data_IF_489664196484
#
_entry.id   IF_489664196484
#
_cell.length_a   1.000
_cell.length_b   1.000
_cell.length_c   1.000
_cell.angle_alpha   90.00
_cell.angle_beta   90.00
_cell.angle_gamma   90.00
#
_symmetry.space_group_name_H-M   'P 1'
#
loop_
_entity.id
_entity.type
_entity.pdbx_description
1 polymer ?
#
# COMPACT_ATOMS: atom_id res chain seq x y z
N UNK A 1 30.61 -10.31 9.25
CA UNK A 1 30.67 -8.99 8.28
C UNK A 1 29.47 -8.29 8.92
N UNK A 2 28.94 -7.38 10.17
CA UNK A 2 27.78 -6.75 10.45
C UNK A 2 27.16 -5.89 9.47
N UNK A 3 26.69 -6.84 8.60
CA UNK A 3 25.56 -5.30 8.12
C UNK A 3 24.79 -4.60 9.26
N UNK A 4 25.08 -3.24 9.80
CA UNK A 4 24.30 -2.43 10.48
C UNK A 4 23.23 -1.84 9.55
N UNK A 5 22.10 -2.39 10.14
CA UNK A 5 20.53 -2.03 10.15
C UNK A 5 21.09 -0.49 10.27
N UNK A 6 21.00 0.70 9.96
CA UNK A 6 21.06 2.02 10.51
C UNK A 6 19.39 2.01 10.58
N UNK A 7 19.05 1.87 12.05
CA UNK A 7 17.63 2.71 12.32
C UNK A 7 17.53 3.94 12.45
N UNK A 8 16.58 4.63 11.44
CA UNK A 8 16.39 5.97 11.46
C UNK A 8 15.87 6.33 12.95
N UNK A 9 16.71 7.49 13.49
CA UNK A 9 16.86 8.10 14.70
C UNK A 9 14.85 8.00 14.72
N UNK A 10 14.56 7.24 15.76
CA UNK A 10 13.01 7.44 15.81
C UNK A 10 13.09 8.93 16.75
N UNK A 11 12.24 9.58 16.02
CA UNK A 11 11.61 10.92 16.49
C UNK A 11 10.21 10.51 17.42
N UNK A 12 10.08 10.77 19.07
CA UNK A 12 8.94 10.66 19.71
C UNK A 12 8.38 11.66 19.83
N UNK A 13 7.46 12.04 19.82
CA UNK A 13 6.85 13.81 20.25
C UNK A 13 5.88 13.12 21.71
N UNK A 14 5.68 14.61 22.91
CA UNK A 14 4.83 14.61 23.54
C UNK A 14 3.73 15.49 22.99
N UNK A 15 2.88 15.13 22.64
CA UNK A 15 1.58 16.60 22.39
C UNK A 15 0.44 16.40 23.12
N UNK A 16 0.06 17.78 24.24
CA UNK A 16 -1.11 17.42 24.61
C UNK A 16 -1.41 16.50 25.78
N UNK A 17 0.02 16.03 26.15
CA UNK A 17 0.17 15.01 27.25
C UNK A 17 -0.22 13.02 26.59
N UNK A 18 0.00 13.28 25.31
CA UNK A 18 -0.57 11.74 24.53
C UNK A 18 0.79 11.72 23.81
N UNK A 19 1.79 10.66 24.64
CA UNK A 19 3.06 9.79 23.47
C UNK A 19 2.33 9.75 22.07
N UNK A 20 3.04 10.43 20.82
CA UNK A 20 3.00 9.89 19.42
C UNK A 20 4.19 9.81 19.48
N UNK A 21 4.13 8.08 19.19
CA UNK A 21 5.19 7.34 18.48
C UNK A 21 4.88 6.93 17.01
N UNK A 22 6.31 7.49 16.15
CA UNK A 22 6.26 7.25 14.92
C UNK A 22 7.08 6.06 14.79
N UNK A 23 5.94 5.09 13.71
CA UNK A 23 6.32 3.51 13.76
C UNK A 23 6.67 3.73 12.07
N UNK A 24 7.72 4.25 11.48
CA UNK A 24 7.97 4.19 10.12
C UNK A 24 8.51 2.81 9.55
N UNK A 25 7.12 2.46 8.55
CA UNK A 25 7.20 1.14 7.90
C UNK A 25 8.51 0.78 7.39
N UNK A 26 9.16 0.38 7.35
CA UNK A 26 10.37 0.24 6.46
C UNK A 26 10.34 -0.11 4.92
N UNK A 27 9.15 -0.40 4.50
CA UNK A 27 8.35 -0.30 3.12
C UNK A 27 8.20 0.65 2.53
N UNK A 28 7.52 1.46 3.21
CA UNK A 28 6.86 2.48 2.88
C UNK A 28 7.99 3.56 2.62
N UNK A 29 9.76 3.69 3.59
CA UNK A 29 10.56 4.49 3.05
C UNK A 29 11.59 3.63 2.18
N UNK A 30 10.93 2.96 1.66
CA UNK A 30 11.76 2.69 0.43
C UNK A 30 11.99 3.05 -0.67
N UNK A 31 13.41 3.39 -1.30
CA UNK A 31 13.70 3.69 -2.69
C UNK A 31 12.49 3.46 -3.51
N UNK A 32 12.68 2.21 -3.48
CA UNK A 32 11.62 1.67 -5.35
C UNK A 32 9.89 2.40 -5.01
N UNK A 33 9.71 2.00 -3.22
CA UNK A 33 8.18 2.88 -3.68
C UNK A 33 7.87 4.19 -3.57
N UNK A 34 9.04 5.24 -2.77
CA UNK A 34 9.20 6.52 -3.45
C UNK A 34 9.01 6.61 -4.86
N UNK A 35 9.95 6.19 -5.94
CA UNK A 35 9.83 6.51 -7.07
C UNK A 35 9.02 6.03 -8.11
N UNK A 36 8.15 4.97 -7.21
CA UNK A 36 7.03 4.01 -7.98
C UNK A 36 5.92 5.47 -7.80
N UNK A 37 5.66 6.26 -6.94
CA UNK A 37 4.78 7.10 -6.39
C UNK A 37 5.01 7.97 -7.38
N UNK A 38 6.23 8.81 -7.83
CA UNK A 38 6.30 10.02 -8.61
C UNK A 38 6.27 9.39 -10.35
N UNK A 39 6.80 8.01 -10.40
CA UNK A 39 6.73 7.50 -11.50
C UNK A 39 5.52 7.42 -12.57
N UNK A 40 4.47 7.79 -11.61
CA UNK A 40 2.87 7.48 -11.68
C UNK A 40 1.99 8.82 -11.96
N UNK A 41 2.70 9.87 -11.55
CA UNK A 41 1.93 11.01 -11.31
C UNK A 41 1.14 11.53 -12.47
N UNK A 42 2.24 11.06 -13.85
CA UNK A 42 1.78 11.28 -14.89
C UNK A 42 1.01 10.50 -16.40
N UNK A 43 0.86 9.20 -15.46
CA UNK A 43 0.01 8.30 -15.71
C UNK A 43 -1.01 7.90 -14.65
N UNK A 44 -2.20 9.26 -14.67
CA UNK A 44 -3.30 8.05 -14.03
C UNK A 44 -4.10 7.30 -13.73
N UNK A 45 -4.39 6.34 -14.73
CA UNK A 45 -5.19 5.14 -15.20
C UNK A 45 -4.06 4.44 -14.07
N UNK A 46 -2.89 4.48 -14.29
CA UNK A 46 -2.12 3.39 -13.60
C UNK A 46 -1.91 3.32 -11.65
N UNK A 47 -2.04 4.91 -11.80
CA UNK A 47 -1.83 5.41 -10.19
C UNK A 47 -3.43 4.77 -9.70
N UNK A 48 -4.61 5.28 -10.24
CA UNK A 48 -5.85 4.88 -10.40
C UNK A 48 -6.02 3.27 -9.60
N UNK A 49 -5.14 2.20 -10.95
CA UNK A 49 -5.14 1.25 -10.43
C UNK A 49 -4.79 0.34 -9.30
N UNK A 50 -3.14 0.91 -8.79
CA UNK A 50 -2.94 0.90 -7.66
C UNK A 50 -3.71 1.18 -6.32
N UNK A 51 -4.15 2.71 -6.92
CA UNK A 51 -4.56 2.74 -5.06
C UNK A 51 -6.26 1.87 -5.10
N UNK A 52 -7.35 1.67 -5.91
CA UNK A 52 -8.45 1.00 -6.38
C UNK A 52 -8.09 -0.29 -5.57
N UNK A 53 -7.62 -1.02 -6.79
CA UNK A 53 -6.71 -2.25 -7.04
C UNK A 53 -6.36 -2.83 -5.96
N UNK A 54 -6.29 -2.73 -4.40
CA UNK A 54 -5.50 -4.03 -3.40
C UNK A 54 -6.48 -5.47 -3.85
N UNK A 55 -5.47 -6.04 -3.68
CA UNK A 55 -5.69 -7.46 -3.84
C UNK A 55 -6.43 -8.34 -2.60
N UNK A 56 -7.12 -7.62 -1.46
CA UNK A 56 -7.63 -7.87 -0.71
C UNK A 56 -9.53 -7.16 -0.68
N UNK A 57 -9.71 -6.25 -1.50
CA UNK A 57 -10.82 -6.06 -1.39
C UNK A 57 -12.08 -6.94 -2.26
N UNK A 58 -11.76 -7.85 -2.91
CA UNK A 58 -12.33 -8.99 -3.44
C UNK A 58 -12.40 -10.21 -2.79
N UNK A 59 -12.02 -10.63 -1.20
CA UNK A 59 -12.49 -11.25 -0.69
C UNK A 59 -13.25 -11.01 -0.01
N UNK A 60 -14.86 -10.76 -0.18
CA UNK A 60 -15.88 -10.92 0.77
C UNK A 60 -16.44 -11.70 0.89
N UNK A 61 -16.31 -12.39 2.22
CA UNK A 61 -16.99 -13.03 3.29
C UNK A 61 -18.47 -12.87 3.21
N UNK A 62 -18.42 -11.65 2.62
CA UNK A 62 -20.08 -11.35 2.47
C UNK A 62 -21.63 -12.40 2.28
N UNK A 63 -21.51 -13.28 3.03
CA UNK A 63 -22.49 -14.74 2.41
C UNK A 63 -24.12 -14.10 1.86
N UNK A 64 -23.76 -12.54 0.91
CA UNK A 64 -24.91 -12.47 -0.25
C UNK A 64 -24.55 -12.91 -1.20
N UNK A 65 -25.63 -14.50 -1.77
CA UNK A 65 -25.74 -15.11 -2.45
C UNK A 65 -25.81 -14.48 -4.49
N UNK A 66 -25.06 -13.57 -4.09
CA UNK A 66 -25.10 -13.09 -5.20
C UNK A 66 -24.06 -12.30 -6.29
N UNK A 67 -22.55 -13.02 -5.68
CA UNK A 67 -21.53 -13.01 -6.41
C UNK A 67 -21.11 -13.61 -7.65
N UNK A 68 -20.77 -13.18 -8.68
CA UNK A 68 -21.11 -13.18 -9.98
C UNK A 68 -19.76 -14.64 -10.19
N UNK A 69 -19.96 -15.30 -11.20
CA UNK A 69 -18.71 -15.99 -11.78
C UNK A 69 -17.65 -15.55 -11.67
N UNK A 70 -17.61 -14.14 -12.42
CA UNK A 70 -16.37 -13.01 -12.56
C UNK A 70 -15.30 -12.88 -11.54
N UNK A 71 -16.30 -13.14 -10.05
CA UNK A 71 -15.27 -12.50 -8.63
C UNK A 71 -14.56 -14.05 -8.22
N UNK A 72 -15.18 -15.19 -8.44
CA UNK A 72 -14.36 -16.21 -8.52
C UNK A 72 -13.06 -16.41 -9.59
N UNK A 73 -13.37 -16.15 -10.70
CA UNK A 73 -12.09 -15.95 -11.29
C UNK A 73 -11.01 -15.12 -11.36
N UNK A 74 -11.21 -14.11 -11.06
CA UNK A 74 -10.29 -12.83 -10.36
C UNK A 74 -9.39 -13.75 -8.71
N UNK A 75 -10.16 -14.34 -7.73
CA UNK A 75 -10.01 -15.02 -6.93
C UNK A 75 -9.35 -15.44 -6.84
N UNK A 76 -9.09 -16.18 -7.96
CA UNK A 76 -7.86 -17.67 -8.27
C UNK A 76 -6.70 -17.08 -8.92
N UNK A 77 -6.46 -15.68 -9.54
CA UNK A 77 -5.39 -14.97 -9.70
C UNK A 77 -4.60 -14.36 -9.01
N UNK A 78 -5.99 -13.85 -7.63
CA UNK A 78 -5.39 -13.15 -6.47
C UNK A 78 -4.56 -14.07 -5.54
N UNK A 79 -4.76 -15.30 -5.39
CA UNK A 79 -4.69 -16.13 -4.71
C UNK A 79 -3.67 -16.96 -4.63
N UNK A 80 -2.88 -16.83 -6.44
CA UNK A 80 -1.89 -17.47 -7.10
C UNK A 80 -0.91 -15.82 -6.64
N UNK A 81 -1.01 -14.84 -6.79
CA UNK A 81 -0.31 -13.81 -6.41
C UNK A 81 0.33 -13.46 -5.03
N UNK A 82 -0.82 -13.72 -4.42
CA UNK A 82 -0.62 -13.63 -2.67
C UNK A 82 0.14 -14.85 -2.04
N UNK A 83 -0.11 -16.16 -2.91
CA UNK A 83 1.18 -17.08 -2.16
C UNK A 83 2.11 -17.59 -2.84
N UNK A 84 2.44 -17.09 -4.39
CA UNK A 84 3.90 -17.04 -4.75
C UNK A 84 4.65 -16.03 -5.22
N UNK A 85 4.23 -14.49 -4.77
CA UNK A 85 4.73 -13.24 -4.96
C UNK A 85 5.38 -13.17 -6.28
N UNK A 86 4.20 -13.75 -6.99
CA UNK A 86 4.82 -13.59 -8.69
C UNK A 86 3.84 -13.47 -9.29
N UNK A 87 4.01 -12.39 -10.63
CA UNK A 87 2.94 -12.04 -11.66
C UNK A 87 3.21 -13.16 -12.78
N UNK A 88 2.04 -13.84 -13.29
CA UNK A 88 2.69 -14.51 -14.65
C UNK A 88 2.99 -13.44 -15.78
N UNK A 89 3.88 -14.37 -16.78
CA UNK A 89 3.76 -13.51 -18.19
C UNK A 89 3.41 -14.33 -19.13
N UNK A 90 2.88 -13.19 -19.93
CA UNK A 90 2.22 -13.19 -21.16
C UNK A 90 3.28 -14.61 -21.97
N UNK A 91 2.41 -16.09 -21.96
CA UNK A 91 3.23 -17.60 -22.17
C UNK A 91 3.20 -17.29 -23.74
N UNK A 92 3.96 -17.16 -24.61
CA UNK A 92 3.98 -17.97 -26.35
C UNK A 92 3.66 -19.31 -26.24
N UNK A 93 2.90 -19.84 -27.05
CA UNK A 93 3.00 -21.63 -27.26
C UNK A 93 1.48 -21.85 -27.24
N UNK A 94 1.73 -23.34 -27.79
CA UNK A 94 0.51 -24.57 -27.32
C UNK A 94 1.16 -25.80 -26.47
N UNK A 95 1.01 -25.73 -25.78
CA UNK A 95 1.42 -27.10 -25.15
C UNK A 95 0.03 -27.52 -24.46
N UNK A 96 0.11 -29.16 -24.53
CA UNK A 96 -0.69 -29.60 -23.77
C UNK A 96 -0.72 -30.08 -22.20
N UNK A 97 0.20 -29.51 -21.79
CA UNK A 97 0.79 -30.19 -20.12
C UNK A 97 -0.24 -29.27 -19.14
N UNK A 98 -1.21 -29.94 -18.13
CA UNK A 98 -2.03 -29.53 -17.64
C UNK A 98 -1.35 -28.02 -16.85
N UNK A 99 -0.11 -28.14 -16.35
CA UNK A 99 0.86 -27.10 -15.64
C UNK A 99 0.78 -25.46 -16.63
N UNK A 100 0.95 -26.07 -17.87
CA UNK A 100 1.09 -24.93 -19.26
C UNK A 100 -0.52 -24.16 -19.15
N UNK A 101 -1.22 -25.01 -19.32
CA UNK A 101 -2.85 -24.86 -19.12
C UNK A 101 -2.78 -23.73 -18.21
N UNK A 102 -2.81 -24.28 -16.61
CA UNK A 102 -2.82 -23.81 -15.81
C UNK A 102 -2.42 -22.09 -16.20
N UNK A 103 -1.01 -22.31 -15.86
CA UNK A 103 -0.71 -20.75 -15.72
C UNK A 103 -0.87 -19.69 -17.37
N UNK A 104 -1.08 -20.22 -18.83
CA UNK A 104 -1.66 -19.72 -19.52
C UNK A 104 -3.65 -19.15 -19.07
N UNK A 105 -3.97 -19.92 -18.36
CA UNK A 105 -5.21 -19.29 -17.71
C UNK A 105 -4.68 -18.09 -16.79
N UNK A 106 -4.12 -18.19 -15.87
CA UNK A 106 -3.56 -17.28 -14.89
C UNK A 106 -3.02 -16.15 -15.62
N UNK A 107 -2.46 -16.38 -16.84
CA UNK A 107 -1.95 -15.14 -17.72
C UNK A 107 -3.16 -14.23 -18.49
N UNK A 108 -4.14 -15.03 -19.04
CA UNK A 108 -4.96 -14.74 -19.82
C UNK A 108 -6.19 -13.93 -18.45
N UNK A 109 -6.46 -14.38 -17.47
CA UNK A 109 -7.03 -13.77 -16.03
C UNK A 109 -6.18 -12.64 -16.23
N UNK A 110 -5.56 -12.41 -15.86
CA UNK A 110 -4.34 -11.28 -15.55
C UNK A 110 -4.68 -9.98 -16.40
N UNK A 111 -4.33 -10.61 -18.14
CA UNK A 111 -4.54 -9.42 -19.08
C UNK A 111 -5.98 -9.38 -19.06
N UNK A 112 -7.03 -10.02 -18.78
CA UNK A 112 -8.68 -9.35 -18.87
C UNK A 112 -8.82 -8.30 -18.28
N UNK A 113 -8.43 -8.61 -16.67
CA UNK A 113 -8.15 -7.51 -15.54
C UNK A 113 -7.69 -6.57 -15.90
N UNK A 114 -6.48 -6.56 -16.27
CA UNK A 114 -5.86 -5.07 -16.63
C UNK A 114 -6.35 -4.43 -17.99
N UNK A 115 -6.67 -5.23 -18.71
CA UNK A 115 -7.59 -4.51 -19.91
C UNK A 115 -9.03 -3.97 -19.66
N UNK A 116 -9.41 -4.69 -18.81
CA UNK A 116 -10.69 -4.19 -18.23
C UNK A 116 -10.73 -3.20 -17.14
N UNK A 117 -9.66 -3.06 -16.17
CA UNK A 117 -9.43 -1.84 -15.56
C UNK A 117 -8.61 -0.51 -15.77
N UNK A 118 -7.83 -0.78 -16.77
CA UNK A 118 -6.92 0.33 -17.51
C UNK A 118 -6.49 0.31 -18.82
N UNK A 119 -7.64 -0.66 -19.71
CA UNK A 119 -7.14 -0.96 -21.33
C UNK A 119 -5.70 -0.56 -21.42
N UNK A 120 -4.90 -1.78 -20.88
CA UNK A 120 -3.46 -1.90 -20.93
C UNK A 120 -3.43 -3.21 -20.54
N UNK A 121 -2.69 -4.16 -21.72
CA UNK A 121 -2.28 -5.85 -20.61
C UNK A 121 -1.40 -5.47 -19.65
N UNK A 122 -1.74 -6.77 -19.00
CA UNK A 122 -0.61 -6.96 -17.45
C UNK A 122 0.70 -6.73 -18.01
N UNK A 123 1.38 -7.47 -19.37
CA UNK A 123 2.97 -7.08 -19.84
C UNK A 123 3.27 -5.67 -20.25
N UNK A 124 2.50 -4.77 -20.75
CA UNK A 124 2.67 -3.44 -20.65
C UNK A 124 2.69 -3.12 -19.38
N UNK A 125 2.09 -3.10 -18.67
CA UNK A 125 2.22 -2.76 -16.95
C UNK A 125 3.91 -2.60 -16.17
N UNK A 126 3.77 -4.31 -16.30
CA UNK A 126 5.14 -4.55 -16.09
C UNK A 126 6.68 -4.47 -16.89
N UNK A 127 6.46 -3.87 -17.99
CA UNK A 127 7.34 -2.74 -18.65
C UNK A 127 7.87 -1.75 -17.70
N UNK A 128 7.04 -0.96 -17.60
CA UNK A 128 7.35 -0.06 -17.04
C UNK A 128 7.43 0.42 -15.34
N UNK A 129 7.13 -0.75 -14.84
CA UNK A 129 7.50 -1.26 -13.44
C UNK A 129 9.07 -1.72 -13.53
N UNK A 130 9.20 -2.43 -14.32
CA UNK A 130 10.68 -3.16 -14.76
C UNK A 130 11.84 -1.81 -14.51
N UNK A 131 11.33 -1.11 -15.24
CA UNK A 131 12.24 0.19 -15.45
C UNK A 131 12.65 0.77 -13.69
N UNK A 132 11.55 0.66 -13.56
CA UNK A 132 11.51 1.50 -11.98
C UNK A 132 12.26 0.66 -10.62
N UNK A 133 12.63 -0.79 -11.00
CA UNK A 133 13.06 -1.30 -10.40
C UNK A 133 11.76 -2.21 -9.67
N UNK A 134 10.70 -2.32 -9.44
CA UNK A 134 9.57 -2.87 -8.42
C UNK A 134 9.20 -4.08 -9.13
N UNK A 135 9.52 -4.29 -10.11
CA UNK A 135 9.39 -5.51 -10.87
C UNK A 135 10.54 -6.39 -11.37
N UNK A 136 10.95 -7.26 -11.45
CA UNK A 136 11.96 -8.02 -12.02
C UNK A 136 11.56 -9.00 -13.01
N UNK A 137 11.56 -8.72 -14.53
CA UNK A 137 11.42 -9.44 -15.43
C UNK A 137 12.32 -10.80 -15.42
N UNK A 138 11.79 -12.16 -15.77
CA UNK A 138 12.59 -13.28 -15.83
C UNK A 138 13.53 -13.95 -14.98
N UNK A 139 12.31 -14.20 -13.85
CA UNK A 139 12.72 -15.29 -12.89
C UNK A 139 11.86 -17.05 -13.58
N UNK A 140 12.96 -17.55 -13.79
CA UNK A 140 12.87 -19.06 -14.27
C UNK A 140 12.70 -19.74 -13.17
N UNK A 141 11.23 -20.09 -12.64
CA UNK A 141 11.20 -20.87 -11.30
C UNK A 141 11.04 -22.55 -12.20
N UNK A 142 11.60 -23.37 -11.06
CA UNK A 142 11.26 -24.52 -11.47
C UNK A 142 10.27 -25.46 -10.83
N UNK A 143 9.90 -24.88 -9.27
CA UNK A 143 8.79 -25.15 -8.87
C UNK A 143 7.79 -23.56 -8.27
N UNK A 144 6.41 -23.78 -8.05
CA UNK A 144 5.83 -22.41 -7.61
C UNK A 144 4.65 -23.36 -6.80
N UNK A 145 4.78 -22.93 -5.51
CA UNK A 145 3.74 -23.15 -4.49
C UNK A 145 2.40 -22.44 -4.59
N UNK A 146 1.19 -23.03 -4.79
CA UNK A 146 -0.07 -22.99 -4.71
C UNK A 146 -1.28 -23.69 -3.90
N UNK A 147 -1.99 -23.16 -3.35
CA UNK A 147 -2.52 -23.78 -2.56
C UNK A 147 -2.43 -24.89 -1.56
N UNK A 148 -1.36 -25.38 -1.09
CA UNK A 148 -0.47 -25.84 -0.44
C UNK A 148 0.02 -27.07 -1.47
N UNK A 149 -0.05 -27.30 -2.30
CA UNK A 149 0.71 -27.83 -3.83
C UNK A 149 2.21 -27.64 -4.37
N UNK A 150 2.91 -28.03 -3.58
CA UNK A 150 3.99 -27.78 -4.44
C UNK A 150 4.14 -28.08 -6.07
N UNK A 151 3.73 -27.19 -7.19
CA UNK A 151 3.58 -27.55 -8.36
C UNK A 151 5.57 -27.93 -8.57
N UNK A 152 6.06 -28.62 -8.68
CA UNK A 152 7.14 -29.38 -8.69
C UNK A 152 7.21 -29.60 -10.18
N UNK A 153 8.48 -29.31 -11.06
CA UNK A 153 8.45 -29.94 -12.13
C UNK A 153 8.10 -31.64 -12.22
N UNK A 154 7.94 -31.96 -13.12
CA UNK A 154 7.80 -33.20 -14.14
C UNK A 154 9.46 -34.01 -13.74
N UNK A 155 9.85 -34.83 -12.70
CA UNK A 155 10.87 -34.98 -12.62
C UNK A 155 11.23 -35.58 -13.95
N UNK A 156 12.80 -35.55 -14.25
CA UNK A 156 13.58 -36.03 -15.19
C UNK A 156 13.35 -37.41 -15.08
N UNK A 157 12.07 -38.52 -15.66
CA UNK A 157 12.67 -39.58 -15.56
C UNK A 157 14.31 -40.06 -15.87
N UNK A 158 15.13 -40.07 -15.32
CA UNK A 158 16.61 -41.16 -15.60
C UNK A 158 15.71 -41.88 -16.04
N UNK A 159 15.03 -41.82 -17.64
CA UNK A 159 14.97 -43.59 -17.94
C UNK A 159 16.88 -43.80 -18.45
N UNK A 160 17.46 -44.77 -17.63
CA UNK A 160 18.15 -45.49 -18.22
C UNK A 160 17.02 -46.32 -19.19
N UNK A 161 17.24 -46.25 -20.33
CA UNK A 161 16.36 -46.64 -21.04
C UNK A 161 16.97 -46.21 -22.72
N UNK A 162 18.25 -46.94 -23.01
CA UNK A 162 18.25 -47.06 -24.51
C UNK A 162 17.17 -47.68 -25.44
N UNK A 163 16.66 -46.44 -25.74
CA UNK A 163 15.63 -46.48 -27.51
C UNK A 163 16.30 -44.98 -27.85
N UNK A 164 16.66 -45.43 -29.19
CA UNK A 164 16.57 -44.55 -30.12
C UNK A 164 14.99 -43.66 -30.41
N UNK A 165 15.36 -42.40 -31.10
CA UNK A 165 14.20 -41.85 -31.15
C UNK A 165 13.11 -41.40 -29.92
N UNK A 166 13.26 -39.98 -29.40
CA UNK A 166 12.85 -38.75 -28.60
C UNK A 166 13.24 -37.65 -28.84
N UNK A 167 12.52 -36.87 -29.37
CA UNK A 167 12.49 -35.66 -30.02
C UNK A 167 13.02 -34.79 -28.63
N UNK A 168 14.36 -34.84 -27.94
CA UNK A 168 14.73 -33.40 -27.26
C UNK A 168 13.49 -32.68 -26.95
N UNK A 169 12.51 -32.74 -25.87
CA UNK A 169 11.90 -32.09 -25.82
C UNK A 169 12.20 -30.89 -24.90
N UNK A 170 12.09 -29.78 -24.81
CA UNK A 170 13.14 -28.62 -24.06
C UNK A 170 12.29 -28.75 -23.19
N UNK A 171 12.57 -28.52 -21.68
CA UNK A 171 11.85 -28.34 -20.55
C UNK A 171 10.78 -27.10 -20.75
N UNK A 172 9.58 -27.01 -20.18
CA UNK A 172 9.10 -25.78 -20.64
C UNK A 172 9.55 -24.78 -19.42
N UNK A 173 10.11 -23.97 -19.73
CA UNK A 173 10.58 -22.67 -19.36
C UNK A 173 9.33 -22.04 -18.71
N UNK A 174 8.64 -21.76 -17.54
CA UNK A 174 8.23 -20.65 -17.54
C UNK A 174 8.44 -19.34 -16.84
N UNK A 175 8.02 -18.24 -17.19
CA UNK A 175 8.76 -16.56 -17.32
C UNK A 175 7.47 -15.94 -16.09
N UNK A 176 8.13 -15.69 -15.09
CA UNK A 176 7.28 -14.62 -14.26
C UNK A 176 7.63 -13.70 -13.66
N UNK A 177 6.97 -12.68 -13.43
CA UNK A 177 8.02 -11.33 -13.15
C UNK A 177 7.62 -11.40 -11.51
N UNK A 178 9.21 -11.02 -10.97
CA UNK A 178 9.00 -10.92 -9.60
C UNK A 178 8.70 -9.86 -9.23
N UNK A 179 7.79 -9.95 -7.77
CA UNK A 179 6.81 -8.25 -7.27
C UNK A 179 8.06 -7.77 -5.99
N UNK A 180 8.36 -6.82 -6.03
CA UNK A 180 9.88 -6.45 -4.86
C UNK A 180 8.40 -6.50 -3.61
N UNK A 181 9.85 -6.96 -2.40
CA UNK A 181 9.00 -7.41 -1.22
C UNK A 181 8.23 -6.00 -0.67
N UNK A 182 8.90 -4.61 -0.95
CA UNK A 182 7.89 -3.69 -0.57
C UNK A 182 6.61 -2.91 -1.47
N UNK A 183 7.09 -3.60 -2.22
CA UNK A 183 5.27 -3.63 -3.18
C UNK A 183 4.21 -4.78 -2.80
N UNK A 184 4.84 -5.95 -2.84
CA UNK A 184 4.00 -6.74 -2.43
C UNK A 184 3.32 -6.87 -0.61
N UNK A 185 4.12 -5.82 0.12
CA UNK A 185 3.78 -5.53 1.48
C UNK A 185 2.64 -4.67 1.27
N UNK A 186 2.72 -3.26 0.28
CA UNK A 186 1.64 -2.09 0.52
C UNK A 186 0.39 -2.34 -0.38
N UNK A 187 0.85 -3.53 -1.72
CA UNK A 187 -0.03 -3.75 -2.82
C UNK A 187 -1.05 -5.38 -2.39
N UNK A 188 -0.14 -6.02 -1.76
CA UNK A 188 -0.77 -7.67 -2.07
C UNK A 188 -1.25 -7.93 -0.85
N UNK A 189 -0.45 -7.54 0.47
CA UNK A 189 -0.76 -7.94 1.87
C UNK A 189 -2.45 -7.45 2.12
N UNK A 190 -3.48 -8.75 2.59
CA UNK A 190 -4.36 -8.28 3.62
C UNK A 190 -4.54 -7.22 4.56
N UNK A 191 -4.07 -6.87 5.24
CA UNK A 191 -3.56 -6.04 6.48
C UNK A 191 -3.52 -4.71 5.97
N UNK A 192 -2.93 -4.63 4.90
CA UNK A 192 -2.62 -3.23 4.18
C UNK A 192 -2.93 -2.90 3.43
N UNK A 193 -4.08 -3.05 3.07
CA UNK A 193 -5.62 -2.46 2.30
C UNK A 193 -5.62 -0.85 2.54
N UNK A 194 -5.54 -0.60 1.08
CA UNK A 194 -5.99 1.27 1.86
C UNK A 194 -4.48 2.17 1.85
N UNK A 195 -3.28 1.53 2.17
CA UNK A 195 -2.17 1.95 2.55
C UNK A 195 -1.36 2.92 1.75
N UNK A 196 -1.90 2.32 0.23
CA UNK A 196 -1.20 2.97 -0.93
C UNK A 196 -1.81 4.32 -0.89
N UNK A 197 -3.12 4.63 -0.44
CA UNK A 197 -3.34 6.58 -1.00
C UNK A 197 -2.31 6.85 -0.09
N UNK A 198 -2.69 6.51 1.92
CA UNK A 198 -1.65 7.26 2.47
C UNK A 198 -0.22 7.67 1.66
N UNK A 199 0.24 6.23 1.69
CA UNK A 199 2.06 6.12 1.31
C UNK A 199 2.28 7.24 0.44
N UNK A 200 0.94 7.69 -0.39
CA UNK A 200 0.77 8.63 -2.10
C UNK A 200 0.59 9.83 -1.25
N UNK A 201 0.12 10.11 -0.47
CA UNK A 201 0.06 11.32 0.03
C UNK A 201 1.24 12.11 0.95
N UNK A 202 1.53 11.32 1.56
CA UNK A 202 2.91 11.05 2.79
C UNK A 202 3.92 11.65 1.89
N UNK A 203 4.78 10.30 0.81
CA UNK A 203 5.27 10.68 -0.32
C UNK A 203 5.32 12.51 -1.13
N UNK A 204 4.25 12.67 -1.41
CA UNK A 204 3.98 13.56 -2.42
C UNK A 204 4.29 14.90 -1.39
N UNK A 205 3.90 14.97 -0.26
CA UNK A 205 4.23 15.71 1.06
C UNK A 205 5.58 16.14 1.80
N UNK A 206 6.15 15.41 1.70
CA UNK A 206 7.56 14.78 1.96
C UNK A 206 8.16 15.23 0.78
N UNK A 207 8.32 15.16 -0.43
CA UNK A 207 9.04 15.78 -1.26
C UNK A 207 9.28 17.15 -1.64
N UNK A 208 7.43 17.52 -1.19
CA UNK A 208 7.23 19.08 -1.54
C UNK A 208 7.96 19.78 -0.50
N UNK A 209 7.73 19.44 0.57
CA UNK A 209 8.88 19.76 1.83
C UNK A 209 10.29 19.66 2.31
N UNK A 210 11.01 18.74 1.41
CA UNK A 210 12.36 18.44 1.84
C UNK A 210 13.00 19.45 2.14
N UNK A 211 13.05 20.44 1.82
CA UNK A 211 13.76 21.63 2.00
C UNK A 211 13.36 22.63 2.57
N UNK A 212 12.54 22.56 3.72
CA UNK A 212 11.96 23.20 4.85
C UNK A 212 12.15 22.59 5.85
N UNK A 213 13.34 22.63 6.49
CA UNK A 213 13.66 22.18 7.80
C UNK A 213 12.93 22.42 9.09
N UNK A 214 11.71 23.12 8.71
CA UNK A 214 10.48 23.91 9.95
C UNK A 214 9.47 22.80 9.83
N UNK A 215 9.26 21.94 8.33
CA UNK A 215 8.51 21.09 8.23
C UNK A 215 8.54 19.65 8.08
N UNK A 216 7.94 18.95 9.17
CA UNK A 216 8.18 17.47 8.96
C UNK A 216 6.91 16.51 8.79
N UNK A 217 6.79 15.57 7.58
CA UNK A 217 5.94 14.63 7.76
C UNK A 217 6.36 13.36 7.95
N UNK A 218 4.99 12.71 8.99
CA UNK A 218 5.58 11.63 9.44
C UNK A 218 4.21 10.70 8.66
N UNK A 219 4.23 9.59 8.76
CA UNK A 219 3.16 8.54 8.46
C UNK A 219 3.19 7.26 9.51
N UNK A 220 2.14 6.74 9.69
CA UNK A 220 2.03 5.97 10.88
C UNK A 220 2.26 5.92 12.63
N UNK A 221 1.50 7.46 12.54
CA UNK A 221 1.78 7.69 13.63
C UNK A 221 1.05 7.50 14.76
N UNK A 222 1.29 6.67 15.91
CA UNK A 222 0.37 5.92 16.91
C UNK A 222 0.22 6.73 18.28
N UNK A 223 -0.60 7.33 18.62
CA UNK A 223 -1.37 7.54 19.73
C UNK A 223 -1.61 7.09 21.17
N UNK A 224 -0.97 7.57 21.59
CA UNK A 224 -0.89 6.24 23.18
C UNK A 224 -1.47 7.13 24.26
N UNK A 225 -2.80 6.48 25.15
CA UNK A 225 -3.06 7.24 26.40
C UNK A 225 -1.80 8.15 27.72
N UNK A 226 -2.86 9.76 27.99
CA UNK A 226 -1.82 9.96 29.14
C UNK A 226 -1.15 9.54 30.29
N UNK A 227 -1.69 7.86 30.56
CA UNK A 227 -1.10 7.71 31.65
C UNK A 227 0.71 6.94 31.13
N UNK A 228 0.61 6.63 30.24
CA UNK A 228 2.31 6.42 29.70
C UNK A 228 3.14 7.80 29.90
N UNK A 229 3.41 7.72 31.09
CA UNK A 229 3.93 8.81 31.74
C UNK A 229 5.43 8.68 31.42
N UNK A 230 5.99 7.74 30.62
CA UNK A 230 7.40 7.16 30.29
C UNK A 230 7.86 8.17 29.37
N UNK A 231 9.05 8.44 29.42
CA UNK A 231 9.63 9.20 28.53
C UNK A 231 9.57 8.79 26.75
N UNK A 232 9.32 8.65 25.66
CA UNK A 232 9.26 8.26 24.56
C UNK A 232 9.48 7.09 24.65
N UNK A 233 11.24 7.17 24.42
CA UNK A 233 12.11 5.89 24.61
C UNK A 233 12.32 4.80 25.44
N UNK A 234 11.40 5.29 26.45
CA UNK A 234 10.87 4.17 27.30
C UNK A 234 9.99 3.52 27.39
N UNK A 235 8.91 3.82 26.68
CA UNK A 235 7.79 3.78 25.94
C UNK A 235 7.49 2.28 25.13
N UNK A 236 8.16 2.17 24.03
CA UNK A 236 8.48 1.09 23.24
C UNK A 236 9.25 0.52 23.84
N UNK A 237 10.43 0.27 24.90
CA UNK A 237 10.60 -0.61 26.10
C UNK A 237 9.69 -1.31 26.89
N UNK A 238 8.57 -0.49 27.54
CA UNK A 238 7.55 -0.95 28.09
C UNK A 238 6.34 -1.79 27.26
N UNK A 239 6.18 -1.54 25.83
CA UNK A 239 5.33 -2.08 24.87
C UNK A 239 5.96 -3.44 25.01
N UNK A 240 7.11 -3.60 24.41
CA UNK A 240 7.75 -4.71 24.12
C UNK A 240 7.82 -5.66 25.37
N UNK A 241 8.23 -5.17 26.45
CA UNK A 241 8.05 -5.81 27.90
C UNK A 241 7.06 -6.71 28.64
N UNK A 242 5.97 -6.52 27.81
CA UNK A 242 4.96 -6.86 28.40
C UNK A 242 4.68 -6.68 29.62
N UNK A 243 4.88 -5.64 30.24
CA UNK A 243 5.07 -5.48 32.02
C UNK A 243 3.12 -4.60 31.93
N UNK A 244 2.21 -5.40 32.30
CA UNK A 244 0.99 -5.20 33.15
C UNK A 244 0.17 -4.20 31.41
N UNK A 245 -0.97 -5.12 31.34
CA UNK A 245 -1.36 -4.35 30.17
C UNK A 245 -2.44 -3.61 30.32
N UNK A 246 -2.42 -3.41 31.34
CA UNK A 246 -3.87 -2.39 32.16
C UNK A 246 -3.27 -0.79 31.85
N UNK A 247 -3.11 -0.20 31.79
CA UNK A 247 -2.35 1.39 31.83
C UNK A 247 -1.48 2.29 30.61
N UNK A 248 -0.92 1.51 29.59
CA UNK A 248 -1.01 1.86 28.50
C UNK A 248 -1.92 1.11 26.97
N UNK A 249 -2.56 1.94 26.53
CA UNK A 249 -3.32 1.59 25.66
C UNK A 249 -3.09 2.29 24.15
N UNK A 250 -3.20 2.23 23.20
CA UNK A 250 -2.98 2.33 22.34
C UNK A 250 -4.28 3.48 21.90
N UNK A 251 -4.70 4.61 21.36
CA UNK A 251 -6.02 5.28 21.27
C UNK A 251 -6.49 5.34 20.14
N UNK A 252 -5.33 5.39 18.58
CA UNK A 252 -5.85 5.51 17.65
C UNK A 252 -4.19 5.74 16.90
N UNK A 253 -4.27 5.25 15.77
CA UNK A 253 -3.54 5.43 14.59
C UNK A 253 -3.45 7.05 13.94
N UNK A 254 -2.97 8.02 13.05
CA UNK A 254 -2.80 8.53 12.49
C UNK A 254 -1.74 8.44 11.36
N UNK A 255 -2.89 8.47 10.03
CA UNK A 255 -2.20 7.84 8.90
C UNK A 255 -1.20 9.07 8.42
N UNK A 256 -0.99 10.87 8.36
CA UNK A 256 -0.08 11.47 7.98
C UNK A 256 0.04 12.42 9.28
N UNK A 257 0.94 12.66 9.77
CA UNK A 257 1.11 13.66 10.96
C UNK A 257 1.92 14.99 10.57
N UNK A 258 1.46 15.82 10.29
CA UNK A 258 2.83 17.67 10.03
C UNK A 258 3.05 18.10 10.94
N UNK A 259 3.94 18.71 10.71
CA UNK A 259 4.57 18.93 12.51
C UNK A 259 5.07 20.24 11.63
N UNK A 260 5.13 21.72 12.45
CA UNK A 260 5.92 22.88 12.33
C UNK A 260 6.49 23.43 13.13
N UNK A 261 8.17 23.79 13.15
CA UNK A 261 8.89 23.47 14.41
C UNK A 261 8.74 22.84 15.48
N UNK A 262 8.72 21.61 15.16
CA UNK A 262 8.43 20.49 16.52
C UNK A 262 6.97 20.35 16.96
N UNK A 263 5.99 21.47 16.69
CA UNK A 263 4.75 21.21 16.58
C UNK A 263 3.58 20.57 15.90
N UNK A 264 2.31 19.20 16.36
CA UNK A 264 1.74 19.19 15.48
C UNK A 264 0.68 20.45 15.16
N UNK A 265 0.58 20.06 13.65
CA UNK A 265 0.20 21.06 13.11
C UNK A 265 -1.42 20.79 12.46
N UNK A 266 -1.12 19.66 11.81
CA UNK A 266 -2.36 19.35 10.57
C UNK A 266 -2.58 17.77 11.22
N UNK A 267 -3.54 16.41 10.91
CA UNK A 267 -3.58 15.68 11.02
C UNK A 267 -4.32 15.32 9.27
N UNK A 268 -3.73 14.40 8.80
CA UNK A 268 -4.54 13.93 7.37
C UNK A 268 -4.81 12.14 8.09
N UNK A 269 -6.32 11.95 7.28
CA UNK A 269 -7.00 10.68 7.17
C UNK A 269 -7.19 10.51 6.16
N UNK A 270 -6.78 9.44 5.73
CA UNK A 270 -7.24 9.19 4.11
C UNK A 270 -7.43 7.94 4.31
N UNK A 271 -8.62 7.80 3.13
CA UNK A 271 -9.62 6.35 3.05
C UNK A 271 -9.54 6.09 1.18
N UNK A 272 -9.19 5.58 1.09
CA UNK A 272 -9.21 4.91 -0.11
C UNK A 272 -10.94 4.06 -0.62
N UNK A 273 -11.72 3.94 0.04
CA UNK A 273 -12.93 3.89 0.51
C UNK A 273 -13.90 4.82 -0.09
N UNK A 274 -15.36 4.67 0.37
CA UNK A 274 -16.58 5.99 0.65
C UNK A 274 -16.09 6.45 2.30
N UNK A 275 -15.77 7.41 2.26
CA UNK A 275 -15.74 8.11 3.45
C UNK A 275 -17.52 8.60 3.84
N UNK A 276 -17.46 8.99 5.01
CA UNK A 276 -19.12 9.16 5.59
C UNK A 276 -18.75 10.39 6.82
N UNK A 277 -19.70 11.00 7.40
CA UNK A 277 -19.53 12.07 8.50
C UNK A 277 -19.33 11.40 9.23
N UNK A 278 -19.78 10.05 9.68
CA UNK A 278 -18.74 9.52 10.98
C UNK A 278 -17.31 9.60 11.06
N UNK A 279 -16.47 8.91 9.71
CA UNK A 279 -15.51 9.09 9.62
C UNK A 279 -15.17 10.87 9.94
N UNK A 280 -15.38 11.84 9.53
CA UNK A 280 -15.02 13.21 9.73
C UNK A 280 -14.99 13.76 11.17
N UNK A 281 -16.13 13.40 12.25
CA UNK A 281 -16.43 13.23 13.03
C UNK A 281 -15.35 12.48 13.93
N UNK A 282 -14.89 10.82 13.12
CA UNK A 282 -14.08 10.84 14.22
C UNK A 282 -12.15 11.64 13.96
N UNK A 283 -12.22 12.03 12.91
CA UNK A 283 -10.97 13.09 12.58
C UNK A 283 -11.08 13.90 13.10
N UNK A 284 -12.12 14.80 13.61
CA UNK A 284 -12.57 16.06 14.41
C UNK A 284 -12.50 15.72 16.26
N UNK A 285 -12.83 14.73 16.38
CA UNK A 285 -12.92 13.78 17.82
C UNK A 285 -11.10 13.88 18.24
N UNK A 286 -10.27 13.71 17.25
CA UNK A 286 -8.83 13.45 17.23
C UNK A 286 -8.27 14.59 17.41
N UNK A 287 -8.42 15.42 16.50
CA UNK A 287 -7.92 17.06 16.40
C UNK A 287 -8.37 17.94 17.77
N UNK A 288 -9.64 17.69 18.79
CA UNK A 288 -9.66 17.81 19.76
C UNK A 288 -9.02 17.49 20.84
N UNK A 289 -9.49 16.19 20.82
CA UNK A 289 -8.78 15.35 21.48
C UNK A 289 -6.68 15.91 21.93
N UNK A 290 -6.21 16.09 21.20
CA UNK A 290 -4.44 16.31 20.45
C UNK A 290 -4.77 18.00 20.55
N UNK A 291 -5.45 18.62 20.82
CA UNK A 291 -5.35 20.05 20.38
C UNK A 291 -4.45 20.57 19.08
N UNK A 292 -4.67 20.00 18.04
CA UNK A 292 -4.33 20.34 16.32
C UNK A 292 -5.09 20.63 15.98
N UNK A 293 -4.55 22.04 15.18
CA UNK A 293 -5.60 23.00 14.93
C UNK A 293 -6.49 22.77 13.39
N UNK A 294 -5.69 21.95 12.90
CA UNK A 294 -6.27 21.09 11.59
C UNK A 294 -6.10 19.76 11.10
N UNK A 295 -7.18 19.24 10.37
CA UNK A 295 -7.39 18.31 9.58
C UNK A 295 -8.23 18.31 8.35
N UNK A 296 -7.30 17.09 7.71
CA UNK A 296 -7.95 16.89 6.14
C UNK A 296 -8.41 15.39 6.18
N UNK A 297 -9.59 15.44 5.47
CA UNK A 297 -10.24 13.76 5.07
C UNK A 297 -9.79 13.76 3.70
N UNK A 298 -8.63 12.57 3.63
CA UNK A 298 -8.62 12.46 1.71
C UNK A 298 -9.16 11.04 1.54
N UNK A 299 -10.25 11.28 0.64
CA UNK A 299 -10.91 9.93 -0.01
C UNK A 299 -11.01 9.95 -1.10
N UNK A 300 -11.63 8.79 -1.58
CA UNK A 300 -11.95 8.57 -3.28
C UNK A 300 -13.29 8.68 -3.26
N UNK A 301 -13.97 8.65 -2.39
CA UNK A 301 -15.58 9.25 -2.44
C UNK A 301 -16.36 9.84 -0.81
N UNK A 302 -16.77 11.51 -1.28
CA UNK A 302 -17.74 11.63 0.31
C UNK A 302 -18.60 11.65 0.34
N UNK A 303 -19.37 11.46 0.75
CA UNK A 303 -21.00 11.26 1.07
C UNK A 303 -22.10 12.04 -0.16
N UNK A 304 -23.41 11.09 -0.52
CA UNK A 304 -24.34 11.54 -1.55
C UNK A 304 -24.56 13.29 -1.61
N UNK A 305 -24.25 13.95 -0.45
CA UNK A 305 -24.63 15.28 -0.34
C UNK A 305 -23.82 16.18 -1.35
N UNK A 306 -23.85 16.92 -2.25
CA UNK A 306 -23.28 17.46 -2.92
C UNK A 306 -22.73 18.34 -2.60
N UNK A 307 -21.56 18.94 -2.05
CA UNK A 307 -20.99 20.34 -1.71
C UNK A 307 -20.60 20.78 -0.68
N UNK A 308 -20.60 19.71 0.58
CA UNK A 308 -19.74 19.89 1.61
C UNK A 308 -18.14 19.30 1.40
N UNK A 309 -17.57 20.39 1.58
CA UNK A 309 -16.18 20.32 1.19
C UNK A 309 -15.19 20.35 2.54
N UNK A 310 -15.81 21.11 3.64
CA UNK A 310 -15.40 20.61 5.40
C UNK A 310 -16.32 20.47 6.44
N UNK A 311 -15.77 20.80 7.74
CA UNK A 311 -16.46 20.42 8.49
C UNK A 311 -15.80 21.19 9.81
N UNK A 312 -15.75 22.07 10.12
CA UNK A 312 -15.29 22.98 11.67
C UNK A 312 -14.03 23.22 11.03
N UNK A 313 -12.52 22.99 11.42
CA UNK A 313 -11.47 22.54 11.55
C UNK A 313 -10.96 21.52 10.11
N UNK A 314 -11.65 20.43 9.64
CA UNK A 314 -11.78 19.62 8.79
C UNK A 314 -12.15 19.91 7.63
N UNK A 315 -11.06 19.76 6.51
CA UNK A 315 -11.27 19.78 5.37
C UNK A 315 -11.37 18.14 4.49
N UNK A 316 -12.34 17.99 3.38
CA UNK A 316 -12.59 17.28 2.96
C UNK A 316 -12.34 17.25 1.34
N UNK A 317 -11.00 16.62 1.22
CA UNK A 317 -10.87 16.40 -0.07
C UNK A 317 -11.38 15.00 -0.90
N UNK A 318 -12.39 15.10 -1.10
CA UNK A 318 -13.30 13.99 -1.88
C UNK A 318 -13.02 13.66 -3.32
N UNK A 319 -13.06 12.69 -3.45
CA UNK A 319 -13.03 12.19 -5.65
C UNK A 319 -11.84 11.85 -5.77
N UNK A 320 -10.24 11.59 -4.78
CA UNK A 320 -9.23 11.71 -5.34
C UNK A 320 -8.63 11.03 -6.22
N UNK A 321 -9.21 9.85 -6.53
CA UNK A 321 -8.66 9.28 -7.30
C UNK A 321 -9.20 9.74 -8.79
N UNK A 322 -10.57 10.49 -9.16
CA UNK A 322 -10.90 10.77 -10.31
C UNK A 322 -10.10 12.18 -10.19
N UNK A 323 -9.82 13.23 -9.63
CA UNK A 323 -9.17 14.51 -9.29
C UNK A 323 -8.32 14.61 -10.39
N UNK A 324 -8.19 15.93 -10.74
CA UNK A 324 -7.17 15.61 -11.87
C UNK A 324 -6.06 16.63 -10.92
N UNK A 325 -6.58 17.52 -10.29
CA UNK A 325 -5.77 18.52 -9.01
C UNK A 325 -5.03 17.49 -7.91
N UNK A 326 -5.60 16.52 -7.77
CA UNK A 326 -4.81 15.33 -7.05
C UNK A 326 -3.47 15.03 -7.61
N UNK A 327 -2.27 15.24 -6.64
CA UNK A 327 -2.46 15.19 -5.00
C UNK A 327 -2.01 16.77 -4.49
N UNK A 328 -1.73 17.64 -5.90
CA UNK A 328 -1.42 18.83 -5.91
C UNK A 328 -2.63 19.73 -5.05
N UNK A 329 -3.72 19.48 -4.72
CA UNK A 329 -4.75 20.20 -4.09
C UNK A 329 -4.41 20.03 -2.76
N UNK A 330 -4.35 19.15 -2.23
CA UNK A 330 -3.70 18.62 -0.81
C UNK A 330 -2.10 19.19 -0.33
N UNK A 331 -1.61 19.43 -1.34
CA UNK A 331 -0.22 19.99 -1.10
C UNK A 331 -0.44 21.62 -1.04
N UNK A 332 -1.61 22.04 -1.52
CA UNK A 332 -1.84 23.67 -1.65
C UNK A 332 -2.39 23.84 -0.48
N UNK A 333 -3.39 23.14 0.01
CA UNK A 333 -4.38 23.04 1.56
C UNK A 333 -3.35 23.12 2.89
N UNK A 334 -1.95 22.12 2.82
CA UNK A 334 -0.79 22.03 3.60
C UNK A 334 -0.09 23.29 4.09
N UNK A 335 0.26 24.05 2.68
CA UNK A 335 0.73 25.10 2.56
C UNK A 335 0.01 26.26 3.25
N UNK A 336 -1.26 26.34 2.66
CA UNK A 336 -2.20 27.16 3.69
C UNK A 336 -1.85 27.12 4.78
N UNK A 337 -2.17 25.80 5.90
CA UNK A 337 -2.52 25.50 6.70
C UNK A 337 -0.79 26.35 7.51
N UNK A 338 0.79 25.60 6.94
CA UNK A 338 1.74 25.73 7.14
C UNK A 338 1.81 26.92 7.06
N UNK A 339 1.05 27.88 6.29
CA UNK A 339 1.61 29.16 6.21
C UNK A 339 0.78 30.01 6.58
N UNK A 340 -0.19 30.06 7.87
CA UNK A 340 -0.50 30.95 8.79
C UNK A 340 -0.56 30.61 9.79
N UNK A 341 0.52 29.38 10.23
CA UNK A 341 0.86 29.37 12.23
C UNK A 341 1.43 30.00 12.33
N UNK A 342 1.44 31.44 12.04
CA UNK A 342 2.75 32.30 12.33
C UNK A 342 2.29 33.45 12.89
N UNK A 343 0.76 33.72 13.35
CA UNK A 343 0.29 34.67 13.87
C UNK A 343 -0.02 34.63 15.43
N UNK A 344 0.44 33.71 16.20
CA UNK A 344 -0.04 33.64 17.90
C UNK A 344 1.21 32.56 18.38
N UNK A 345 1.91 33.65 18.96
CA UNK A 345 3.09 33.30 20.22
C UNK A 345 2.10 32.78 21.61
#
# INVERSE_FOLDING_TARGET
MNTSTGSTPQKDLLHNGFPLVIKPLDYVESEEIKKLIFAFEDDRTLRNFFIKQTFSGLSSLDDSQEKSRENNTYQYFFDFIRESRLLPKAMPGKSTTKYYTYISNLSNIADQLFLKTISRPLAHVCEKAEKIGIITPDIFIDSVKHKGKEFDKITFADEEHNSEDFSLCTPEKFCFYKISESLYEIWIKPENTGLFLEVWVYHTLKEHFKSNEDIEIFHSVHVYNKGARAQPEALEALIESNVSKSEISEVTELDVLITKNNKPVCIIECKNSEANMYDVLKLYGVTQLLKIDNGIMVTNKFHKSKGITDFENIQIVSDVINDLNFPKNVVEIVEEIVGHSTEYE
#
